data_IF_220074184192
#
_entry.id   IF_220074184192
#
_cell.length_a   1.000
_cell.length_b   1.000
_cell.length_c   1.000
_cell.angle_alpha   90.00
_cell.angle_beta   90.00
_cell.angle_gamma   90.00
#
_symmetry.space_group_name_H-M   'P 1'
#
loop_
_entity.id
_entity.type
_entity.pdbx_description
1 polymer ?
#
# COMPACT_ATOMS: atom_id res chain seq x y z
N UNK A 1 -15.17 -9.28 10.48
CA UNK A 1 -14.08 -9.00 10.62
C UNK A 1 -13.26 -9.73 10.35
N UNK A 2 -11.77 -9.75 9.86
CA UNK A 2 -11.17 -10.21 9.70
C UNK A 2 -10.09 -11.18 10.77
N UNK A 3 -9.73 -12.21 10.33
CA UNK A 3 -9.09 -13.16 11.85
C UNK A 3 -7.65 -12.63 11.77
N UNK A 4 -7.17 -13.07 12.78
CA UNK A 4 -5.93 -12.74 12.39
C UNK A 4 -4.92 -11.07 11.74
N UNK A 5 -5.56 -10.20 12.40
CA UNK A 5 -5.00 -8.78 12.05
C UNK A 5 -5.37 -8.71 10.34
N UNK A 6 -5.70 -9.56 9.99
CA UNK A 6 -6.07 -9.24 8.53
C UNK A 6 -6.50 -7.91 7.96
N UNK A 7 -6.22 -7.35 7.00
CA UNK A 7 -6.61 -6.54 6.22
C UNK A 7 -8.29 -6.40 5.25
N UNK A 8 -9.24 -6.06 5.61
CA UNK A 8 -10.39 -6.04 4.21
C UNK A 8 -10.42 -5.05 3.35
N UNK A 9 -10.41 -6.01 2.09
CA UNK A 9 -10.11 -5.37 0.73
C UNK A 9 -11.16 -5.64 0.39
N UNK A 10 -11.76 -4.82 -0.98
CA UNK A 10 -12.86 -4.56 -1.89
C UNK A 10 -12.16 -4.81 -2.60
N UNK A 11 -12.71 -6.22 -3.63
CA UNK A 11 -12.00 -6.23 -5.08
C UNK A 11 -12.60 -6.00 -6.33
N UNK A 12 -13.83 -5.31 -5.96
CA UNK A 12 -14.72 -5.02 -6.94
C UNK A 12 -16.37 -5.90 -7.05
N UNK A 13 -16.06 -7.02 -6.99
CA UNK A 13 -17.10 -8.11 -7.19
C UNK A 13 -18.15 -8.19 -5.37
N UNK A 14 -16.48 -7.61 -4.23
CA UNK A 14 -16.52 -8.79 -2.87
C UNK A 14 -15.53 -7.99 -1.81
N UNK A 15 -15.89 -8.76 -0.51
CA UNK A 15 -14.34 -8.10 0.32
C UNK A 15 -14.14 -9.18 0.75
N UNK A 16 -12.57 -9.40 0.57
CA UNK A 16 -11.51 -10.54 0.92
C UNK A 16 -10.47 -10.17 2.13
N UNK A 17 -10.25 -11.26 2.95
CA UNK A 17 -9.16 -11.01 3.67
C UNK A 17 -7.83 -10.64 3.16
N UNK A 18 -6.89 -10.12 3.01
CA UNK A 18 -5.39 -9.93 2.65
C UNK A 18 -4.60 -9.64 3.76
N UNK A 19 -3.91 -10.70 3.64
CA UNK A 19 -2.53 -11.29 5.02
C UNK A 19 -1.74 -9.97 4.71
N UNK A 20 -0.99 -9.38 6.02
CA UNK A 20 -0.58 -8.52 6.27
C UNK A 20 1.38 -8.21 5.52
N UNK A 21 1.71 -9.52 5.44
CA UNK A 21 2.75 -10.31 4.68
C UNK A 21 2.85 -9.15 3.04
N UNK A 22 1.61 -9.26 2.65
CA UNK A 22 1.62 -8.73 1.14
C UNK A 22 0.41 -7.62 1.11
N UNK A 23 1.10 -6.63 1.84
CA UNK A 23 -0.18 -5.19 2.06
C UNK A 23 -0.11 -4.50 0.23
N UNK A 24 -1.26 -4.20 -0.47
CA UNK A 24 -1.45 -3.74 -1.61
C UNK A 24 -0.80 -2.51 -1.76
N UNK A 25 -0.12 -2.46 -2.97
CA UNK A 25 0.15 -1.28 -3.40
C UNK A 25 1.86 -1.51 -3.36
N UNK A 26 2.78 -0.60 -3.99
CA UNK A 26 4.00 -0.60 -4.13
C UNK A 26 4.58 0.58 -3.00
N UNK A 27 5.99 0.09 -3.10
CA UNK A 27 6.93 1.42 -2.07
C UNK A 27 7.08 2.43 -3.14
N UNK A 28 7.05 3.61 -2.83
CA UNK A 28 7.58 4.92 -3.25
C UNK A 28 8.79 4.69 -3.64
N UNK A 29 8.90 4.88 -5.36
CA UNK A 29 10.66 5.33 -5.51
C UNK A 29 11.66 6.09 -5.09
N UNK A 30 10.95 7.04 -4.52
CA UNK A 30 12.30 7.95 -3.92
C UNK A 30 12.91 7.21 -2.67
N UNK A 31 12.38 6.56 -2.06
CA UNK A 31 13.13 5.86 -0.56
C UNK A 31 13.85 5.20 -0.75
N UNK A 32 14.09 4.64 -1.70
CA UNK A 32 15.80 4.39 -2.56
C UNK A 32 16.87 4.78 -2.91
N UNK A 33 16.47 5.97 -2.50
CA UNK A 33 17.63 7.12 -2.48
C UNK A 33 17.92 7.77 -1.02
N UNK A 34 16.82 7.54 -0.10
CA UNK A 34 17.12 8.10 1.47
C UNK A 34 17.90 7.59 1.84
N UNK A 35 18.78 8.61 2.24
CA UNK A 35 19.88 7.73 3.28
C UNK A 35 18.94 7.35 4.73
N UNK A 36 18.11 6.48 5.33
CA UNK A 36 17.42 6.04 6.15
C UNK A 36 18.13 4.70 6.41
N UNK A 37 19.45 5.01 7.19
CA UNK A 37 20.06 3.89 7.87
C UNK A 37 19.41 2.69 8.93
N UNK A 38 18.33 3.38 9.25
CA UNK A 38 17.58 2.25 10.06
C UNK A 38 17.12 1.15 9.03
N UNK A 39 17.21 0.35 10.30
CA UNK A 39 15.75 -1.03 10.12
C UNK A 39 14.78 -1.15 10.66
N UNK A 40 13.72 -0.16 10.27
CA UNK A 40 12.47 -0.06 11.42
C UNK A 40 11.53 -1.21 10.88
N UNK A 41 11.54 -1.80 10.00
CA UNK A 41 10.74 -3.30 9.62
C UNK A 41 11.47 -4.01 8.79
N UNK A 42 10.74 -5.24 9.26
CA UNK A 42 11.49 -6.52 8.14
C UNK A 42 10.59 -6.97 7.19
N UNK A 43 8.90 -7.27 7.58
CA UNK A 43 8.14 -7.23 6.36
C UNK A 43 6.82 -6.10 6.45
N UNK A 44 6.21 -6.30 5.83
CA UNK A 44 4.99 -5.35 5.56
C UNK A 44 3.99 -5.32 6.71
N UNK A 45 3.88 -6.43 7.31
CA UNK A 45 3.12 -6.97 8.70
C UNK A 45 3.48 -6.04 10.05
N UNK A 46 5.42 -5.85 9.73
CA UNK A 46 5.94 -4.62 10.90
C UNK A 46 5.08 -3.40 10.87
N UNK A 47 5.26 -3.27 10.03
CA UNK A 47 4.45 -1.45 9.68
C UNK A 47 2.37 -1.80 10.23
N UNK A 48 2.37 -0.32 10.58
CA UNK A 48 0.79 -0.51 10.78
C UNK A 48 -0.14 -0.52 10.06
N UNK A 49 -1.49 -0.53 10.12
CA UNK A 49 -2.24 -0.88 8.81
C UNK A 49 -1.84 -0.86 7.39
N UNK A 50 -2.52 0.29 6.72
CA UNK A 50 -1.89 0.01 4.89
C UNK A 50 -0.36 0.20 4.79
N UNK A 51 0.76 0.45 5.60
CA UNK A 51 1.66 0.93 5.44
C UNK A 51 2.44 -0.03 5.20
N UNK A 52 3.54 -0.16 3.99
CA UNK A 52 4.42 -1.34 3.45
C UNK A 52 5.69 -1.14 3.91
N UNK A 53 6.52 -2.02 4.35
CA UNK A 53 8.08 -1.97 4.98
C UNK A 53 8.77 -2.07 3.07
N UNK A 54 9.45 -0.70 3.63
CA UNK A 54 9.72 0.05 1.71
C UNK A 54 11.98 0.13 2.52
N UNK A 55 12.34 -0.74 1.20
CA UNK A 55 14.25 -0.91 1.65
C UNK A 55 14.18 0.98 1.05
N UNK A 56 15.46 1.47 2.02
CA UNK A 56 15.67 2.82 1.63
C UNK A 56 17.20 2.60 0.84
N UNK A 57 18.09 3.47 0.72
CA UNK A 57 19.06 3.36 0.44
C UNK A 57 20.10 2.32 1.30
N UNK A 58 19.83 1.57 2.38
CA UNK A 58 20.92 1.13 3.75
C UNK A 58 20.21 0.58 4.36
N UNK A 59 18.43 0.99 4.46
CA UNK A 59 18.06 0.12 5.60
C UNK A 59 16.42 -0.14 5.15
N UNK A 60 15.48 0.09 6.34
CA UNK A 60 14.42 -0.15 5.59
C UNK A 60 13.21 0.52 6.53
N UNK A 61 12.32 1.03 6.18
CA UNK A 61 11.16 2.00 6.71
C UNK A 61 9.70 1.97 6.67
N UNK A 62 8.81 2.01 7.68
CA UNK A 62 7.39 1.99 7.18
C UNK A 62 7.22 2.99 6.27
N UNK A 63 6.58 2.69 4.76
CA UNK A 63 5.83 4.26 4.25
C UNK A 63 4.46 3.79 3.74
N UNK A 64 3.75 5.41 3.79
CA UNK A 64 2.58 4.82 2.95
C UNK A 64 2.76 3.98 1.56
N UNK A 65 1.73 3.34 1.00
CA UNK A 65 2.08 2.60 -0.42
C UNK A 65 1.86 3.60 -1.53
N UNK A 66 2.24 3.50 -2.47
CA UNK A 66 1.87 4.04 -3.99
C UNK A 66 0.83 2.58 -4.55
N UNK A 67 -0.39 3.21 -4.76
CA UNK A 67 -1.43 2.41 -5.48
C UNK A 67 -0.97 2.73 -6.71
N UNK A 68 -1.21 1.88 -7.85
CA UNK A 68 -0.84 1.90 -9.40
C UNK A 68 -2.51 1.49 -9.58
N UNK A 69 -3.50 2.35 -9.41
CA UNK A 69 -4.45 2.06 -10.06
C UNK A 69 -4.13 2.49 -11.34
N UNK A 70 -4.21 0.73 -11.95
CA UNK A 70 -4.33 0.47 -13.25
C UNK A 70 -5.63 1.08 -14.16
N UNK A 71 -5.40 2.56 -14.38
CA UNK A 71 -5.74 3.78 -15.51
C UNK A 71 -5.77 2.55 -16.90
N UNK A 72 -6.68 1.56 -17.08
CA UNK A 72 -6.85 1.10 -17.98
C UNK A 72 -7.57 1.86 -18.80
N UNK A 73 -6.69 3.13 -19.68
CA UNK A 73 -6.75 3.58 -20.71
C UNK A 73 -6.32 4.59 -21.00
N UNK A 74 -5.61 4.78 -22.40
CA UNK A 74 -5.14 5.90 -22.90
C UNK A 74 -5.22 7.32 -22.34
N UNK A 75 -4.46 8.28 -22.01
CA UNK A 75 -4.56 9.63 -21.82
C UNK A 75 -4.26 10.17 -20.22
N UNK A 76 -2.71 10.65 -19.65
CA UNK A 76 -2.78 10.80 -18.72
C UNK A 76 -3.19 12.53 -18.96
N UNK A 77 -3.93 13.15 -18.15
CA UNK A 77 -4.30 14.67 -17.90
C UNK A 77 -3.77 14.67 -16.19
N UNK A 78 -3.13 15.86 -15.84
CA UNK A 78 -2.76 16.19 -14.66
C UNK A 78 -4.30 16.76 -14.24
N UNK A 79 -4.04 15.94 -12.55
CA UNK A 79 -4.53 16.98 -11.61
C UNK A 79 -6.46 16.57 -11.40
N UNK A 80 -6.83 15.86 -10.68
CA UNK A 80 -7.96 14.94 -10.62
C UNK A 80 -7.93 15.00 -9.05
N UNK A 81 -8.50 15.33 -8.35
CA UNK A 81 -9.18 15.55 -6.93
C UNK A 81 -10.11 14.25 -6.94
N UNK A 82 -9.79 12.90 -7.08
CA UNK A 82 -10.67 12.24 -7.61
C UNK A 82 -10.92 11.19 -6.02
N UNK A 83 -12.37 10.91 -5.66
CA UNK A 83 -13.61 10.23 -5.13
C UNK A 83 -12.38 9.22 -4.35
N UNK A 84 -12.48 8.39 -3.59
CA UNK A 84 -11.64 7.50 -2.84
C UNK A 84 -12.23 6.37 -2.87
N UNK A 85 -13.88 6.16 -3.67
CA UNK A 85 -14.99 5.11 -3.40
C UNK A 85 -14.94 4.47 -5.24
N UNK A 86 -13.84 4.48 -6.26
CA UNK A 86 -14.28 4.55 -7.09
C UNK A 86 -13.35 3.32 -7.84
N UNK A 87 -12.33 2.85 -6.86
CA UNK A 87 -11.16 1.84 -6.93
C UNK A 87 -11.51 0.72 -6.44
N UNK A 88 -10.79 -0.46 -7.73
CA UNK A 88 -11.44 -1.76 -7.40
C UNK A 88 -10.56 -2.18 -6.23
N UNK A 89 -9.82 -1.70 -5.43
CA UNK A 89 -9.03 -1.97 -4.51
C UNK A 89 -8.96 -0.74 -3.68
N UNK A 90 -9.61 -1.04 -2.43
CA UNK A 90 -9.41 -0.48 -1.47
C UNK A 90 -9.84 -1.19 0.03
N UNK A 91 -8.76 -0.92 0.92
CA UNK A 91 -8.70 -2.05 1.96
C UNK A 91 -8.50 -0.92 3.32
N UNK A 92 -9.16 -1.31 4.38
CA UNK A 92 -9.24 -0.63 5.28
C UNK A 92 -9.05 -1.54 6.58
N UNK A 93 -7.96 -0.91 7.73
CA UNK A 93 -8.32 -1.48 9.13
C UNK A 93 -9.60 -1.47 9.97
N UNK A 94 -10.19 -2.66 9.95
CA UNK A 94 -11.51 -2.68 10.05
C UNK A 94 -11.30 -3.31 12.06
#
# INVERSE_FOLDING_TARGET
MCPNNEICCYNGCGFTCSGHQNKPGTCPRYLRNENLCGMDCSSDSDCPGVEKCCMTACGSTCSRPCYYYLFNTANQAAGVRSAFWSLPYICRQL
#
